data_IF_886867428961
#
_entry.id   IF_886867428961
#
_cell.length_a   1.000
_cell.length_b   1.000
_cell.length_c   1.000
_cell.angle_alpha   90.00
_cell.angle_beta   90.00
_cell.angle_gamma   90.00
#
_symmetry.space_group_name_H-M   'P 1'
#
loop_
_entity.id
_entity.type
_entity.pdbx_description
1 polymer ?
#
# COMPACT_ATOMS: atom_id res chain seq x y z
N UNK A 1 15.06 -9.57 -5.94
CA UNK A 1 14.55 -10.68 -5.08
C UNK A 1 13.43 -11.16 -5.33
N UNK A 2 13.63 -12.52 -5.17
CA UNK A 2 12.30 -13.45 -5.96
C UNK A 2 11.29 -13.40 -4.76
N UNK A 3 10.19 -12.96 -5.22
CA UNK A 3 9.39 -13.03 -4.22
C UNK A 3 8.52 -13.86 -3.94
N UNK A 4 8.97 -15.04 -4.55
CA UNK A 4 8.08 -16.19 -5.34
C UNK A 4 7.71 -17.09 -3.75
N UNK A 5 6.20 -17.24 -3.61
CA UNK A 5 5.74 -18.32 -2.52
C UNK A 5 5.58 -18.05 -1.52
N UNK A 6 5.41 -16.92 -0.54
CA UNK A 6 4.90 -17.14 0.79
C UNK A 6 4.00 -15.85 0.44
N UNK A 7 2.22 -16.45 0.66
CA UNK A 7 1.09 -15.45 0.32
C UNK A 7 1.05 -14.91 1.68
N UNK A 8 1.45 -14.26 2.11
CA UNK A 8 1.86 -13.32 3.38
C UNK A 8 0.36 -12.22 2.87
N UNK A 9 -0.25 -11.89 3.67
CA UNK A 9 -1.25 -10.99 3.93
C UNK A 9 -0.68 -9.37 3.77
N UNK A 10 0.10 -9.24 4.26
CA UNK A 10 1.44 -8.19 4.25
C UNK A 10 1.49 -8.51 2.52
N UNK A 11 1.68 -9.15 1.58
CA UNK A 11 2.71 -9.34 0.61
C UNK A 11 1.25 -9.00 -0.40
N UNK A 12 0.19 -9.48 -0.24
CA UNK A 12 -1.03 -9.43 -1.15
C UNK A 12 -1.64 -7.76 -0.53
N UNK A 13 -1.48 -7.01 0.13
CA UNK A 13 -2.03 -5.71 0.47
C UNK A 13 -0.69 -4.69 0.00
N UNK A 14 0.35 -5.68 -0.38
CA UNK A 14 1.48 -4.48 -1.12
C UNK A 14 1.29 -4.64 -2.72
N UNK A 15 0.50 -5.59 -3.16
CA UNK A 15 0.65 -5.58 -4.46
C UNK A 15 -0.83 -4.98 -4.77
N UNK A 16 -1.77 -5.08 -4.10
CA UNK A 16 -3.01 -4.25 -4.24
C UNK A 16 -2.56 -2.47 -4.08
N UNK A 17 -1.95 -2.02 -3.23
CA UNK A 17 -1.19 -0.80 -3.23
C UNK A 17 -0.78 -0.11 -4.25
N UNK A 18 0.66 -1.94 -5.07
CA UNK A 18 0.86 -1.12 -6.19
C UNK A 18 0.23 -0.55 -7.80
N UNK A 19 -1.17 -1.99 -7.52
CA UNK A 19 -1.94 -1.67 -8.33
C UNK A 19 -2.76 -0.88 -8.64
N UNK A 20 -3.19 -0.08 -7.38
CA UNK A 20 -3.51 1.17 -7.06
C UNK A 20 -2.80 2.49 -7.82
N UNK A 21 -1.69 2.96 -7.16
CA UNK A 21 -0.69 3.21 -7.63
C UNK A 21 -0.60 3.62 -9.09
N UNK A 22 -0.29 2.26 -9.44
CA UNK A 22 -0.60 2.46 -11.10
C UNK A 22 -1.44 2.78 -11.82
N UNK A 23 -3.31 2.73 -11.33
CA UNK A 23 -4.34 2.73 -11.80
C UNK A 23 -4.95 4.49 -11.71
N UNK A 24 -4.03 5.00 -10.63
CA UNK A 24 -4.68 6.41 -10.64
C UNK A 24 -4.10 7.37 -11.75
N UNK A 25 -3.03 6.42 -11.60
CA UNK A 25 -1.76 7.89 -12.28
C UNK A 25 -0.99 8.40 -11.29
N UNK A 26 0.20 8.61 -11.64
CA UNK A 26 1.25 10.18 -10.87
C UNK A 26 0.07 11.33 -10.11
N UNK A 27 -0.97 11.19 -10.28
CA UNK A 27 -2.36 12.61 -10.34
C UNK A 27 -2.14 12.98 -8.77
N UNK A 28 -1.81 12.50 -8.09
CA UNK A 28 -1.37 12.95 -6.67
C UNK A 28 -0.06 12.80 -5.65
N UNK A 29 0.76 13.90 -6.08
CA UNK A 29 2.15 14.11 -5.51
C UNK A 29 2.46 13.83 -4.13
N UNK A 30 1.17 14.40 -3.19
CA UNK A 30 0.94 14.13 -1.24
C UNK A 30 0.30 12.88 -1.35
N UNK A 31 -0.65 11.93 -2.29
CA UNK A 31 -0.50 10.78 -1.74
C UNK A 31 0.24 9.97 -2.01
N UNK A 32 1.00 10.14 -2.73
CA UNK A 32 2.04 9.26 -3.47
C UNK A 32 3.00 8.84 -2.71
N UNK A 33 3.07 10.18 -1.94
CA UNK A 33 4.84 10.44 -1.12
C UNK A 33 4.45 9.67 -0.11
N UNK A 34 3.10 9.98 0.77
CA UNK A 34 3.19 9.08 1.99
C UNK A 34 2.46 7.77 1.67
N UNK A 35 2.08 7.24 0.56
CA UNK A 35 2.14 5.67 0.46
C UNK A 35 3.38 5.07 0.37
N UNK A 36 4.11 5.73 -0.39
CA UNK A 36 5.57 5.40 -0.30
C UNK A 36 6.58 4.85 0.79
N UNK A 37 5.90 6.10 1.41
CA UNK A 37 7.02 5.97 2.44
C UNK A 37 6.22 4.82 3.57
N UNK A 38 5.24 4.18 3.65
CA UNK A 38 4.74 3.98 4.15
C UNK A 38 4.95 2.04 3.76
N UNK A 39 5.07 2.05 2.31
CA UNK A 39 4.78 1.16 1.40
C UNK A 39 6.55 0.20 2.01
N UNK A 40 7.67 1.62 2.24
CA UNK A 40 8.93 1.19 2.36
C UNK A 40 9.20 0.52 4.41
N UNK A 41 8.60 1.42 4.70
CA UNK A 41 8.61 0.82 6.32
C UNK A 41 7.74 -0.72 6.48
N UNK A 42 6.73 -1.02 5.24
CA UNK A 42 6.20 -2.27 5.21
C UNK A 42 6.85 -3.70 5.09
N UNK A 43 7.57 -2.80 3.96
CA UNK A 43 8.83 -3.81 3.15
C UNK A 43 10.36 -4.41 4.39
N UNK A 44 10.59 -3.03 5.31
CA UNK A 44 11.26 -3.40 5.92
C UNK A 44 11.05 -4.03 7.32
N UNK A 45 9.71 -4.18 7.93
CA UNK A 45 8.63 -5.25 8.79
C UNK A 45 8.91 -6.26 8.37
N UNK A 46 9.19 -6.76 7.04
CA UNK A 46 8.75 -8.07 6.11
C UNK A 46 10.40 -8.25 6.13
N UNK A 47 11.03 -7.27 5.92
CA UNK A 47 13.05 -8.05 6.05
C UNK A 47 13.36 -8.29 7.49
N UNK A 48 12.82 -7.48 8.39
CA UNK A 48 12.74 -8.02 9.73
C UNK A 48 12.25 -9.14 10.43
N UNK A 49 11.53 -9.45 9.28
CA UNK A 49 10.51 -10.88 9.96
C UNK A 49 9.32 -10.59 11.06
N UNK A 50 8.86 -8.75 10.88
CA UNK A 50 7.60 -8.44 11.38
C UNK A 50 6.33 -8.50 10.41
N UNK A 51 5.82 -9.30 10.39
CA UNK A 51 4.73 -10.01 9.61
C UNK A 51 3.41 -8.68 10.09
N UNK A 52 3.17 -8.94 11.32
CA UNK A 52 2.03 -8.07 11.87
C UNK A 52 2.08 -6.74 11.46
N UNK A 53 3.40 -6.02 12.04
CA UNK A 53 3.62 -4.91 11.64
C UNK A 53 3.51 -4.54 10.27
N UNK A 54 3.80 -5.34 9.40
CA UNK A 54 3.57 -4.77 8.03
C UNK A 54 2.47 -5.54 7.34
N UNK A 55 1.23 -6.48 7.73
CA UNK A 55 0.13 -6.15 7.66
C UNK A 55 -0.65 -5.10 8.63
N UNK A 56 -0.11 -4.27 9.67
CA UNK A 56 -0.91 -3.42 9.85
C UNK A 56 -0.69 -2.29 8.99
N UNK A 57 0.53 -2.24 8.80
CA UNK A 57 0.81 -0.75 7.99
C UNK A 57 0.67 -0.59 6.37
N UNK A 58 0.64 -2.33 5.79
CA UNK A 58 -0.37 -2.06 4.74
C UNK A 58 -1.74 -1.93 4.48
N UNK A 59 -2.52 -2.48 5.57
CA UNK A 59 -3.97 -2.56 5.86
C UNK A 59 -4.02 -0.95 6.02
N UNK A 60 -3.02 -0.19 6.69
CA UNK A 60 -3.92 1.06 6.63
C UNK A 60 -3.33 1.96 5.72
N UNK A 61 -2.85 1.70 4.68
CA UNK A 61 -2.27 2.28 3.39
C UNK A 61 -3.55 1.73 2.49
N UNK A 62 -4.21 0.62 2.53
CA UNK A 62 -5.33 0.25 1.75
C UNK A 62 -6.61 1.31 1.83
N UNK A 63 -7.29 1.06 3.53
CA UNK A 63 -7.75 2.13 4.20
C UNK A 63 -7.81 3.83 3.34
N UNK A 64 -6.62 4.33 3.31
CA UNK A 64 -6.39 5.68 2.84
C UNK A 64 -6.50 5.62 1.71
N UNK A 65 -6.17 4.85 0.63
CA UNK A 65 -6.72 4.78 -0.44
C UNK A 65 -7.80 4.33 -1.16
N UNK A 66 -8.82 3.41 -0.45
CA UNK A 66 -10.06 3.57 -0.52
C UNK A 66 -10.68 5.05 -0.24
N UNK A 67 -10.49 5.43 0.69
CA UNK A 67 -10.89 6.77 0.98
C UNK A 67 -10.36 7.81 0.46
N UNK A 68 -9.64 7.66 -0.58
CA UNK A 68 -9.23 9.18 -1.18
C UNK A 68 -10.03 8.56 -2.50
N UNK A 69 -10.40 7.41 -3.23
CA UNK A 69 -11.08 6.97 -4.42
C UNK A 69 -12.66 7.30 -3.98
N UNK A 70 -13.48 7.57 -2.74
CA UNK A 70 -14.40 7.81 -2.47
C UNK A 70 -14.65 9.07 -2.29
N UNK A 71 -13.49 10.21 -1.72
CA UNK A 71 -13.53 11.00 -1.90
C UNK A 71 -13.65 12.30 -3.28
N UNK A 72 -12.66 11.38 -4.13
CA UNK A 72 -12.53 11.43 -5.80
C UNK A 72 -13.91 11.71 -6.35
N UNK A 73 -15.04 10.71 -5.67
CA UNK A 73 -16.56 10.28 -6.64
C UNK A 73 -17.19 10.99 -6.03
N UNK A 74 -17.09 11.79 -4.87
CA UNK A 74 -17.83 12.85 -4.28
C UNK A 74 -18.23 14.21 -4.42
N UNK A 75 -17.46 14.81 -5.41
CA UNK A 75 -17.68 15.86 -6.54
C UNK A 75 -18.03 15.78 -7.75
N UNK A 76 -19.35 15.44 -7.47
CA UNK A 76 -20.60 15.96 -8.65
C UNK A 76 -21.49 16.79 -7.95
#
# INVERSE_FOLDING_TARGET
MNWEMVMSLAVANLQKIDDYLAAVGSSSEGLDKAVAEHVDKAKEALARGDEKEAIAITAKVLERLEKAQRSSSGAA
#
